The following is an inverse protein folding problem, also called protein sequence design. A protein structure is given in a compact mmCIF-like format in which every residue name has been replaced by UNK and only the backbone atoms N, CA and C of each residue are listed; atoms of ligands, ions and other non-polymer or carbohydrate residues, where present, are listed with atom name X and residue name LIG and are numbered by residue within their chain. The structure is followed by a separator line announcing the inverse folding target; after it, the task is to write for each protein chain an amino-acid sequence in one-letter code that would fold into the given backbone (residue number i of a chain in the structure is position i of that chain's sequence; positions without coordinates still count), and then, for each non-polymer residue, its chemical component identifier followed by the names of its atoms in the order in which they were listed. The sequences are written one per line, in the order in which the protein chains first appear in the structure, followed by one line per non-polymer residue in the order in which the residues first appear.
data_IF_395129901422
#
_entry.id   IF_395129901422
#
_cell.length_a   1.000
_cell.length_b   1.000
_cell.length_c   1.000
_cell.angle_alpha   90.00
_cell.angle_beta   90.00
_cell.angle_gamma   90.00
#
_symmetry.space_group_name_H-M   'P 1'
#
loop_
_entity.id
_entity.type
_entity.pdbx_description
1 polymer ?
#
# COMPACT_ATOMS: atom_id res chain seq x y z
N UNK A 1 -5.13 -23.33 0.28
CA UNK A 1 -4.78 -23.58 -0.90
C UNK A 1 -4.04 -24.76 -1.16
N UNK A 2 -2.67 -24.27 -0.13
CA UNK A 2 -1.72 -25.95 -0.29
C UNK A 2 -2.62 -27.71 0.00
N UNK A 3 -3.68 -27.66 0.66
CA UNK A 3 -4.45 -28.90 0.62
C UNK A 3 -5.16 -28.95 -0.68
N UNK A 4 -5.70 -27.92 -1.38
CA UNK A 4 -6.12 -27.97 -2.56
C UNK A 4 -5.28 -28.43 -3.98
N UNK A 5 -4.10 -28.04 -3.90
CA UNK A 5 -2.94 -28.36 -4.55
C UNK A 5 -2.52 -29.45 -3.87
N UNK A 6 -2.75 -30.52 -3.29
CA UNK A 6 -1.97 -31.81 -2.75
C UNK A 6 -0.85 -31.83 -2.58
N UNK A 7 -0.06 -30.57 -2.50
CA UNK A 7 1.51 -30.54 -2.21
C UNK A 7 1.83 -29.68 -0.44
N UNK A 8 2.71 -30.39 0.00
CA UNK A 8 3.16 -29.75 1.17
C UNK A 8 3.22 -28.17 1.45
N UNK A 9 2.87 -27.70 2.36
CA UNK A 9 3.03 -26.28 2.81
C UNK A 9 4.26 -25.12 2.33
N UNK A 10 4.95 -25.97 2.74
CA UNK A 10 6.21 -25.36 2.44
C UNK A 10 6.83 -25.15 0.89
N UNK A 11 6.32 -26.18 0.24
CA UNK A 11 6.57 -26.66 -1.48
C UNK A 11 5.77 -25.62 -2.45
N UNK A 12 4.37 -25.55 -1.44
CA UNK A 12 3.52 -24.47 -1.99
C UNK A 12 3.61 -22.85 -1.84
N UNK A 13 4.24 -22.46 -0.60
CA UNK A 13 4.46 -21.00 -0.31
C UNK A 13 6.09 -20.85 -1.20
N UNK A 14 6.87 -21.72 -1.24
CA UNK A 14 7.69 -21.28 -2.71
C UNK A 14 7.48 -21.45 -4.23
N UNK A 15 6.46 -21.66 -4.29
CA UNK A 15 5.69 -21.87 -5.98
C UNK A 15 4.97 -21.00 -5.73
N UNK A 16 3.98 -20.71 -4.83
CA UNK A 16 3.42 -19.43 -5.02
C UNK A 16 3.62 -18.31 -4.83
N UNK A 17 4.86 -17.59 -4.15
CA UNK A 17 5.74 -16.56 -4.72
C UNK A 17 6.46 -16.99 -5.68
N UNK A 18 7.30 -17.50 -6.13
CA UNK A 18 8.01 -17.99 -7.07
C UNK A 18 7.17 -17.61 -8.64
N UNK A 19 6.24 -17.96 -8.87
CA UNK A 19 5.53 -18.02 -10.11
C UNK A 19 4.79 -16.64 -9.79
N UNK A 20 4.39 -15.76 -9.06
CA UNK A 20 3.12 -14.86 -9.00
C UNK A 20 3.76 -14.01 -10.07
N UNK A 21 4.84 -13.34 -10.04
CA UNK A 21 5.68 -12.05 -10.79
C UNK A 21 4.71 -12.67 -12.45
N UNK A 22 4.47 -13.32 -13.29
CA UNK A 22 3.56 -13.58 -14.69
C UNK A 22 1.81 -12.92 -14.43
N UNK A 23 1.78 -13.83 -13.02
CA UNK A 23 0.25 -14.07 -12.76
C UNK A 23 -0.09 -12.40 -12.34
N UNK A 24 0.99 -11.61 -11.45
CA UNK A 24 0.59 -10.34 -10.95
C UNK A 24 0.58 -9.52 -12.32
N UNK A 25 1.78 -9.24 -13.16
CA UNK A 25 1.40 -9.03 -14.46
C UNK A 25 0.64 -9.16 -15.28
N UNK A 26 -0.18 -9.87 -15.38
CA UNK A 26 -1.14 -10.47 -16.50
C UNK A 26 -0.63 -10.99 -17.51
N UNK A 27 0.59 -12.00 -17.59
CA UNK A 27 0.77 -12.94 -18.76
C UNK A 27 0.38 -13.76 -18.71
N UNK A 28 -0.04 -14.26 -17.76
CA UNK A 28 -0.69 -15.54 -17.45
C UNK A 28 -1.94 -15.67 -16.62
N UNK A 29 -3.65 -16.40 -16.84
CA UNK A 29 -4.10 -16.23 -15.96
C UNK A 29 -4.37 -17.25 -14.72
N UNK A 30 -5.71 -17.17 -14.00
CA UNK A 30 -5.79 -17.87 -12.94
C UNK A 30 -5.07 -19.55 -13.14
N UNK A 31 -6.25 -20.17 -14.37
CA UNK A 31 -5.79 -21.74 -14.72
C UNK A 31 -4.46 -21.81 -14.87
N UNK A 32 -4.22 -20.70 -15.59
CA UNK A 32 -2.43 -21.36 -15.98
C UNK A 32 -1.39 -21.54 -14.72
N UNK A 33 -1.81 -20.09 -13.80
CA UNK A 33 -0.90 -20.21 -12.51
C UNK A 33 -0.95 -21.37 -11.83
N UNK A 34 -2.20 -21.76 -11.26
CA UNK A 34 -2.52 -22.83 -10.32
C UNK A 34 -2.23 -23.49 -10.80
N UNK A 35 -2.19 -24.28 -12.68
CA UNK A 35 -1.80 -25.68 -13.27
C UNK A 35 -0.15 -25.19 -13.49
N UNK A 36 0.70 -23.99 -13.17
CA UNK A 36 1.99 -24.18 -13.04
C UNK A 36 2.87 -24.64 -11.42
N UNK A 37 1.79 -24.30 -10.50
CA UNK A 37 2.11 -24.75 -9.06
C UNK A 37 2.17 -25.65 -8.77
N UNK A 38 0.81 -26.61 -9.16
CA UNK A 38 0.93 -28.14 -9.15
C UNK A 38 1.92 -28.77 -10.32
N UNK A 39 2.32 -28.09 -11.07
CA UNK A 39 3.16 -28.82 -11.95
C UNK A 39 2.48 -30.01 -12.92
N UNK A 40 3.66 -31.06 -13.41
CA UNK A 40 2.96 -32.22 -13.91
C UNK A 40 2.42 -33.20 -13.29
N UNK A 41 1.43 -33.21 -12.28
CA UNK A 41 1.32 -34.15 -11.54
C UNK A 41 0.00 -35.18 -12.23
N UNK A 42 0.27 -36.34 -11.74
CA UNK A 42 -0.84 -37.55 -13.19
C UNK A 42 -2.24 -36.83 -13.19
N UNK A 43 -3.24 -36.29 -12.28
CA UNK A 43 -4.24 -36.28 -12.25
C UNK A 43 -4.71 -34.17 -12.62
N UNK A 44 -3.23 -33.53 -12.65
CA UNK A 44 -3.87 -31.98 -12.61
C UNK A 44 -4.85 -31.35 -11.76
N UNK A 45 -5.25 -30.26 -11.92
CA UNK A 45 -6.21 -29.50 -11.20
C UNK A 45 -7.69 -29.39 -11.84
N UNK A 46 -8.53 -30.16 -11.49
CA UNK A 46 -10.13 -29.95 -12.01
C UNK A 46 -10.44 -28.26 -12.32
N UNK A 47 -11.32 -27.76 -13.17
CA UNK A 47 -11.82 -26.73 -13.16
C UNK A 47 -12.75 -26.07 -11.78
N UNK A 48 -13.49 -27.11 -10.83
CA UNK A 48 -13.83 -26.81 -9.76
C UNK A 48 -12.51 -26.77 -8.59
N UNK A 49 -11.27 -27.22 -8.40
CA UNK A 49 -10.61 -26.87 -7.68
C UNK A 49 -9.95 -25.58 -8.10
N UNK A 50 -9.84 -25.26 -9.38
CA UNK A 50 -9.06 -24.11 -9.62
C UNK A 50 -10.02 -22.62 -9.76
N UNK A 51 -11.14 -23.23 -9.58
CA UNK A 51 -12.35 -21.71 -9.68
C UNK A 51 -11.90 -22.12 -8.00
N UNK A 52 -11.82 -22.97 -6.97
CA UNK A 52 -11.90 -22.61 -5.77
C UNK A 52 -10.34 -21.78 -5.39
N UNK A 53 -9.30 -22.84 -6.08
CA UNK A 53 -8.46 -21.56 -5.88
C UNK A 53 -7.81 -19.94 -5.72
N UNK A 54 -8.78 -19.78 -7.72
CA UNK A 54 -8.41 -18.45 -7.50
C UNK A 54 -9.60 -17.52 -6.45
N UNK A 55 -10.63 -18.11 -5.96
CA UNK A 55 -11.89 -17.42 -5.14
C UNK A 55 -10.73 -17.43 -3.45
N UNK A 56 -9.83 -18.47 -2.75
CA UNK A 56 -9.30 -18.53 -1.65
C UNK A 56 -8.34 -17.52 -2.01
N UNK A 57 -7.57 -17.26 -3.20
CA UNK A 57 -6.42 -16.28 -3.34
C UNK A 57 -6.95 -14.92 -3.11
N UNK A 58 -8.49 -14.59 -3.85
CA UNK A 58 -8.96 -13.46 -3.46
C UNK A 58 -9.41 -13.36 -1.97
N UNK A 59 -9.74 -14.26 -1.55
CA UNK A 59 -10.67 -14.11 -0.20
C UNK A 59 -9.36 -13.70 0.42
N UNK A 60 -8.22 -14.06 0.44
CA UNK A 60 -7.12 -14.10 1.34
C UNK A 60 -6.01 -12.81 1.66
N UNK A 61 -6.83 -11.49 1.11
CA UNK A 61 -6.86 -10.02 1.16
C UNK A 61 -7.61 -10.19 1.85
N UNK A 62 -8.13 -10.49 3.17
CA UNK A 62 -9.32 -9.86 3.56
C UNK A 62 -9.57 -8.71 4.56
N UNK A 63 -8.24 -8.10 4.95
CA UNK A 63 -8.14 -6.77 6.13
C UNK A 63 -7.45 -5.80 5.33
N UNK A 64 -7.45 -4.59 5.02
CA UNK A 64 -6.88 -3.30 4.84
C UNK A 64 -6.04 -3.11 6.20
N UNK A 65 -5.32 -2.63 5.75
CA UNK A 65 -4.61 -1.52 7.14
C UNK A 65 -5.49 -0.65 7.62
N UNK A 66 -5.82 -0.39 8.65
CA UNK A 66 -7.07 0.30 9.02
C UNK A 66 -6.34 2.15 9.56
N UNK A 67 -5.27 2.24 9.82
CA UNK A 67 -4.43 3.14 10.33
C UNK A 67 -4.46 3.86 8.79
N UNK A 68 -4.17 3.08 7.84
CA UNK A 68 -3.71 3.67 6.29
C UNK A 68 -4.78 4.00 5.94
N UNK A 69 -6.24 3.35 6.20
CA UNK A 69 -7.38 3.97 5.03
C UNK A 69 -7.64 4.95 6.00
N UNK A 70 -7.71 5.37 7.36
CA UNK A 70 -7.92 6.48 7.96
C UNK A 70 -7.26 7.40 7.26
N UNK A 71 -5.54 7.69 7.17
CA UNK A 71 -5.03 8.72 6.81
C UNK A 71 -5.39 8.81 5.49
N UNK A 72 -5.77 7.77 4.22
CA UNK A 72 -5.80 8.08 2.87
C UNK A 72 -6.97 8.87 3.14
N UNK A 73 -8.03 8.99 3.98
CA UNK A 73 -9.45 9.35 4.44
C UNK A 73 -9.45 11.09 4.56
N UNK A 74 -8.52 11.08 5.32
CA UNK A 74 -8.01 12.42 5.72
C UNK A 74 -7.35 13.18 4.95
N UNK A 75 -6.43 12.60 3.81
CA UNK A 75 -5.82 13.52 2.99
C UNK A 75 -6.97 13.94 1.37
N UNK A 76 -7.35 12.63 1.42
CA UNK A 76 -8.94 12.79 0.73
C UNK A 76 -9.66 14.09 1.17
N UNK A 77 -9.71 13.83 2.40
CA UNK A 77 -10.77 15.34 2.94
C UNK A 77 -9.92 16.40 2.69
N UNK A 78 -8.84 16.66 2.89
CA UNK A 78 -7.79 17.92 3.19
C UNK A 78 -7.71 17.90 1.44
N UNK A 79 -8.17 17.37 0.34
CA UNK A 79 -7.87 17.74 -1.10
C UNK A 79 -6.64 17.40 -2.08
N UNK A 80 -6.31 16.25 -1.01
CA UNK A 80 -5.10 16.01 -1.75
C UNK A 80 -5.24 14.57 -2.83
N UNK A 81 -5.07 14.40 -3.98
CA UNK A 81 -5.52 13.33 -5.23
C UNK A 81 -4.73 11.97 -5.05
N UNK A 82 -5.09 11.22 -4.47
CA UNK A 82 -4.71 9.89 -3.78
C UNK A 82 -4.89 8.53 -5.17
N UNK A 83 -3.58 8.06 -5.07
CA UNK A 83 -3.43 6.76 -6.73
C UNK A 83 -2.89 5.68 -5.74
N UNK A 84 -3.94 4.79 -5.72
CA UNK A 84 -3.72 3.15 -5.42
C UNK A 84 -2.68 2.77 -6.14
N UNK A 85 -1.58 1.82 -6.36
CA UNK A 85 -0.31 1.41 -7.48
C UNK A 85 0.02 -0.15 -6.57
N UNK A 86 -0.79 -1.07 -7.23
CA UNK A 86 -0.71 -2.63 -6.48
C UNK A 86 -0.34 -3.28 -7.38
N UNK A 87 1.32 -4.09 -7.14
CA UNK A 87 1.10 -5.80 -8.40
C UNK A 87 -0.19 -6.51 -7.57
N UNK A 88 -0.82 -6.83 -8.66
CA UNK A 88 -2.43 -7.79 -8.38
C UNK A 88 -2.84 -8.23 -9.43
N UNK A 89 -2.99 -9.91 -9.63
CA UNK A 89 -3.86 -10.00 -10.60
C UNK A 89 -5.25 -9.99 -11.24
N UNK A 90 -5.29 -10.11 -12.62
CA UNK A 90 -6.99 -9.54 -12.85
C UNK A 90 -8.14 -10.45 -12.04
N UNK A 91 -8.07 -11.62 -11.54
CA UNK A 91 -9.06 -11.88 -10.38
C UNK A 91 -9.40 -11.19 -9.54
N UNK A 92 -7.95 -10.87 -8.47
CA UNK A 92 -7.32 -10.85 -7.20
C UNK A 92 -8.17 -8.65 -7.30
N UNK A 93 -7.78 -8.20 -8.33
CA UNK A 93 -7.76 -6.68 -8.69
C UNK A 93 -9.48 -6.61 -8.63
N UNK A 94 -10.58 -7.34 -9.46
CA UNK A 94 -11.42 -7.12 -9.49
C UNK A 94 -12.74 -7.43 -8.15
N UNK A 95 -11.91 -8.70 -7.35
CA UNK A 95 -12.43 -8.93 -5.98
C UNK A 95 -12.05 -7.89 -5.27
N UNK A 96 -11.03 -7.14 -4.57
CA UNK A 96 -10.65 -5.70 -4.01
C UNK A 96 -11.12 -4.82 -4.35
N UNK A 97 -11.54 -4.54 -5.52
CA UNK A 97 -12.39 -3.72 -5.85
C UNK A 97 -13.33 -3.29 -6.33
N UNK A 98 -14.43 -4.59 -5.23
CA UNK A 98 -15.63 -5.02 -5.21
C UNK A 98 -15.71 -5.05 -3.42
N UNK A 99 -14.68 -5.60 -2.96
CA UNK A 99 -15.13 -5.95 -1.30
C UNK A 99 -14.47 -4.85 -0.58
N UNK A 100 -13.54 -3.77 -1.00
CA UNK A 100 -13.65 -2.42 -0.20
C UNK A 100 -13.57 -2.00 -0.95
N UNK A 101 -15.06 -0.71 0.23
CA UNK A 101 -15.37 0.28 -0.30
C UNK A 101 -14.47 1.41 -0.01
N UNK A 102 -13.31 1.48 0.85
CA UNK A 102 -12.81 2.52 1.02
C UNK A 102 -11.56 2.72 -0.46
N UNK A 103 -11.42 2.56 -1.24
CA UNK A 103 -10.65 1.97 -2.15
C UNK A 103 -11.48 3.42 -3.56
N UNK A 104 -12.54 3.52 -3.13
CA UNK A 104 -13.67 4.52 -3.52
C UNK A 104 -12.64 6.33 -2.65
N UNK A 105 -12.05 6.22 -2.02
CA UNK A 105 -11.46 7.70 -1.33
C UNK A 105 -10.27 7.81 -2.77
N UNK A 106 -9.87 6.92 -3.40
CA UNK A 106 -8.49 7.06 -4.48
C UNK A 106 -9.15 7.35 -6.10
N UNK A 107 -8.44 8.26 -6.28
CA UNK A 107 -8.57 9.13 -7.82
C UNK A 107 -8.60 7.92 -8.91
N UNK A 108 -7.38 7.11 -8.45
CA UNK A 108 -7.18 5.94 -9.37
C UNK A 108 -6.66 4.79 -8.85
N UNK A 109 -6.89 3.41 -9.69
CA UNK A 109 -6.78 2.47 -8.98
C UNK A 109 -5.91 1.85 -9.88
N UNK A 110 -4.42 1.55 -10.13
CA UNK A 110 -3.71 0.86 -10.68
C UNK A 110 -3.04 -0.10 -10.40
N UNK A 111 -3.76 -1.24 -11.16
CA UNK A 111 -3.16 -2.93 -11.14
C UNK A 111 -2.31 -3.27 -12.45
N UNK A 112 -0.57 -3.71 -11.75
CA UNK A 112 0.02 -4.48 -12.39
C UNK A 112 -0.84 -5.10 -13.76
N UNK A 113 -1.62 -5.85 -13.73
CA UNK A 113 -1.97 -6.96 -14.52
C UNK A 113 -2.75 -5.61 -16.02
N UNK A 114 -3.34 -4.35 -15.65
CA UNK A 114 -3.52 -3.62 -16.52
C UNK A 114 -2.67 -3.16 -17.59
N UNK A 115 -1.61 -3.09 -16.40
CA UNK A 115 -0.21 -2.30 -17.44
C UNK A 115 0.96 -3.04 -17.85
N UNK A 116 0.62 -5.05 -17.82
CA UNK A 116 1.74 -5.85 -18.15
C UNK A 116 3.17 -5.21 -17.72
N UNK A 117 2.79 -4.87 -16.40
CA UNK A 117 4.13 -4.44 -15.86
C UNK A 117 3.92 -4.30 -14.38
N UNK A 118 5.31 -4.90 -13.39
CA UNK A 118 4.71 -5.00 -11.76
C UNK A 118 6.07 -4.53 -11.33
N UNK A 119 5.91 -3.84 -9.58
CA UNK A 119 7.02 -2.74 -9.23
C UNK A 119 7.65 -4.32 -8.97
N UNK A 120 9.27 -3.77 -8.66
CA UNK A 120 9.53 -2.59 -9.00
C UNK A 120 10.12 -2.74 -10.46
N UNK A 121 9.85 -3.13 -11.25
CA UNK A 121 10.09 -2.37 -12.37
C UNK A 121 9.53 -1.31 -13.03
N UNK A 122 10.82 -0.60 -13.52
CA UNK A 122 10.47 0.78 -13.79
C UNK A 122 9.48 1.55 -14.84
N UNK A 123 9.27 0.57 -15.38
CA UNK A 123 7.93 0.41 -16.58
C UNK A 123 6.82 0.99 -16.06
N UNK A 124 5.92 0.18 -14.58
CA UNK A 124 4.76 0.59 -14.04
C UNK A 124 4.81 2.09 -13.36
N UNK A 125 6.24 2.60 -12.42
CA UNK A 125 6.01 3.69 -12.25
C UNK A 125 6.17 4.80 -13.61
N UNK A 126 6.28 4.54 -14.78
CA UNK A 126 6.11 5.51 -15.61
C UNK A 126 5.34 5.72 -16.16
N UNK A 127 4.40 4.52 -16.29
CA UNK A 127 2.74 4.04 -16.34
C UNK A 127 2.24 4.85 -15.46
N UNK A 128 2.60 5.25 -14.56
CA UNK A 128 1.60 6.17 -13.35
C UNK A 128 2.00 7.75 -13.48
N UNK A 129 2.75 8.26 -13.66
CA UNK A 129 3.63 9.10 -14.13
C UNK A 129 3.12 9.86 -15.61
N UNK A 130 2.73 9.21 -17.05
CA UNK A 130 2.12 9.57 -17.84
C UNK A 130 0.71 9.56 -17.27
N UNK A 131 -0.10 8.39 -17.00
CA UNK A 131 -1.52 8.57 -16.66
C UNK A 131 -1.72 9.54 -15.38
N UNK A 132 -1.18 9.94 -14.48
CA UNK A 132 -1.55 11.19 -13.56
C UNK A 132 -0.95 12.62 -13.96
N UNK A 133 -0.17 12.93 -14.88
CA UNK A 133 0.47 14.15 -15.66
C UNK A 133 0.92 15.01 -14.48
N UNK A 134 1.58 14.85 -13.55
CA UNK A 134 2.01 15.06 -12.86
C UNK A 134 3.84 15.33 -12.79
N UNK A 135 4.98 16.06 -12.03
CA UNK A 135 6.08 15.93 -12.22
C UNK A 135 6.26 14.55 -11.16
N UNK A 136 7.37 13.96 -11.79
CA UNK A 136 7.63 13.09 -10.29
C UNK A 136 8.48 13.47 -8.89
N UNK A 137 8.97 14.89 -8.64
CA UNK A 137 9.23 15.31 -7.38
C UNK A 137 7.93 15.74 -6.27
N UNK A 138 6.58 16.09 -7.37
CA UNK A 138 5.27 16.43 -6.97
C UNK A 138 4.48 15.13 -6.48
N UNK A 139 5.49 14.09 -6.59
CA UNK A 139 4.42 12.65 -6.16
C UNK A 139 4.78 12.41 -4.54
N UNK A 140 4.17 12.13 -3.54
CA UNK A 140 4.86 11.25 -2.46
C UNK A 140 4.21 9.31 -2.86
N UNK A 141 5.42 9.02 -2.62
CA UNK A 141 4.66 7.38 -2.91
C UNK A 141 5.45 6.56 -1.85
N UNK A 142 4.58 6.07 -1.05
CA UNK A 142 4.85 4.98 0.28
C UNK A 142 4.45 3.38 -0.15
N UNK A 143 5.76 2.84 0.04
CA UNK A 143 5.62 1.27 0.11
C UNK A 143 6.25 0.32 1.18
N UNK A 144 6.11 -1.02 0.91
CA UNK A 144 6.49 -1.29 2.24
C UNK A 144 8.10 -2.11 2.13
N UNK A 145 7.74 -2.28 0.46
CA UNK A 145 9.09 -2.72 -0.08
C UNK A 145 10.29 -1.97 -0.52
N UNK A 146 11.60 -2.33 0.18
CA UNK A 146 12.82 -1.19 -0.18
C UNK A 146 13.22 -1.35 -1.69
N UNK A 147 12.97 -2.27 -2.10
CA UNK A 147 13.01 -2.49 -3.85
C UNK A 147 12.25 -1.72 -4.66
N UNK A 148 11.07 -1.30 -4.33
CA UNK A 148 9.92 -0.69 -4.87
C UNK A 148 10.42 0.73 -4.28
N UNK A 149 10.35 0.79 -2.93
CA UNK A 149 10.64 2.50 -3.07
C UNK A 149 12.00 3.16 -3.64
N UNK A 150 13.10 2.06 -3.78
CA UNK A 150 14.48 2.37 -4.37
C UNK A 150 13.82 2.69 -6.33
N UNK A 151 13.28 2.00 -6.41
CA UNK A 151 12.70 2.00 -8.04
C UNK A 151 12.15 2.87 -8.59
N UNK A 152 11.01 3.48 -7.48
CA UNK A 152 10.50 4.72 -7.74
C UNK A 152 11.31 6.15 -7.49
N UNK A 153 12.20 6.26 -6.94
CA UNK A 153 13.20 7.16 -6.31
C UNK A 153 14.13 7.81 -7.47
N UNK A 154 14.61 6.21 -8.27
CA UNK A 154 15.26 6.16 -9.34
C UNK A 154 14.59 7.20 -10.46
N UNK A 155 13.45 7.73 -10.17
CA UNK A 155 12.71 7.82 -11.69
C UNK A 155 12.38 9.60 -10.89
N UNK A 156 13.07 9.87 -9.65
CA UNK A 156 12.84 11.43 -8.88
C UNK A 156 11.07 11.46 -8.55
N UNK A 157 10.54 10.33 -8.05
CA UNK A 157 9.17 10.28 -7.17
C UNK A 157 10.03 10.32 -5.93
N UNK A 158 9.23 11.39 -4.92
CA UNK A 158 9.91 11.64 -3.57
C UNK A 158 8.91 10.22 -2.98
N UNK A 159 9.77 8.63 -2.29
CA UNK A 159 9.39 7.74 -1.95
C UNK A 159 9.95 7.47 -0.51
N UNK A 160 9.36 6.98 0.13
CA UNK A 160 9.14 6.90 1.68
C UNK A 160 8.67 4.78 2.08
N UNK A 161 10.05 4.51 2.43
CA UNK A 161 9.42 3.34 3.17
C UNK A 161 8.35 3.35 3.66
N UNK A 162 7.34 2.25 3.90
CA UNK A 162 5.96 2.29 4.55
C UNK A 162 6.27 1.39 5.95
N UNK A 163 6.46 1.11 6.93
CA UNK A 163 6.70 0.21 8.15
C UNK A 163 5.41 0.35 9.11
N UNK A 164 4.97 1.10 10.02
CA UNK A 164 4.00 1.40 10.71
C UNK A 164 3.25 2.99 10.32
N UNK A 165 1.89 3.01 10.60
CA UNK A 165 1.70 4.23 10.21
C UNK A 165 1.98 5.15 10.93
N UNK A 166 2.16 5.26 12.34
CA UNK A 166 3.15 6.20 13.40
C UNK A 166 4.04 6.77 12.85
N UNK A 167 5.09 5.56 12.44
CA UNK A 167 6.55 5.57 12.24
C UNK A 167 6.95 6.92 10.56
N UNK A 168 5.65 5.66 9.63
CA UNK A 168 5.62 7.11 8.45
C UNK A 168 5.30 7.76 8.29
N UNK A 169 4.13 8.12 9.14
CA UNK A 169 3.74 9.48 9.26
C UNK A 169 4.66 10.56 9.64
N UNK A 170 5.16 9.93 10.56
CA UNK A 170 6.68 10.93 11.33
C UNK A 170 8.03 11.62 10.36
N UNK A 171 7.80 10.80 9.48
CA UNK A 171 8.95 10.71 8.43
C UNK A 171 8.19 11.40 7.52
N UNK A 172 6.78 11.36 7.11
CA UNK A 172 6.97 12.45 6.07
C UNK A 172 5.77 13.67 6.94
N UNK A 173 5.70 13.92 7.92
CA UNK A 173 5.80 15.08 8.39
C UNK A 173 7.04 16.21 8.46
N UNK A 174 7.71 15.51 9.05
CA UNK A 174 8.91 15.91 9.05
C UNK A 174 9.94 16.48 7.63
N UNK A 175 9.54 15.84 6.66
CA UNK A 175 9.64 16.07 5.54
C UNK A 175 8.70 17.25 4.34
N UNK A 176 7.21 16.81 4.19
CA UNK A 176 6.82 17.21 3.50
C UNK A 176 5.40 17.75 4.40
N UNK A 177 5.11 19.00 3.61
CA UNK A 177 3.78 19.57 4.16
C UNK A 177 2.54 18.69 3.83
N UNK A 178 2.72 17.65 4.32
CA UNK A 178 1.27 16.51 4.32
C UNK A 178 0.78 16.20 5.45
N UNK A 179 -0.63 16.64 5.54
CA UNK A 179 -1.53 16.33 6.50
C UNK A 179 -1.26 14.66 7.39
N UNK A 180 -1.13 14.63 8.70
CA UNK A 180 -0.99 13.53 9.57
C UNK A 180 -1.58 13.14 10.00
N UNK A 181 -2.14 11.90 10.49
CA UNK A 181 -3.01 11.27 11.51
C UNK A 181 -2.27 11.69 13.07
N UNK A 182 -3.52 12.44 13.86
CA UNK A 182 -2.74 12.72 15.18
C UNK A 182 -2.63 11.51 15.87
N UNK A 183 -2.41 10.25 15.61
CA UNK A 183 -2.07 9.32 16.46
C UNK A 183 -0.89 9.55 18.08
N UNK A 184 -1.34 9.64 19.22
CA UNK A 184 -0.56 9.82 20.15
C UNK A 184 0.12 10.55 20.61
N UNK A 185 -0.21 11.72 20.06
CA UNK A 185 0.28 13.27 20.41
C UNK A 185 -0.09 13.30 22.36
N UNK A 186 1.02 12.78 22.69
CA UNK A 186 0.42 13.23 23.82
C UNK A 186 0.85 14.25 24.38
N UNK A 187 -0.08 15.05 24.65
CA UNK A 187 0.28 16.32 24.82
C UNK A 187 1.13 16.41 26.05
N UNK A 188 2.22 17.48 25.59
CA UNK A 188 3.34 17.75 26.53
C UNK A 188 2.71 18.36 27.43
N UNK A 189 2.06 18.55 28.47
CA UNK A 189 1.67 19.43 29.30
C UNK A 189 2.77 20.39 29.31
N UNK A 190 2.24 21.53 28.72
CA UNK A 190 3.14 22.66 29.04
C UNK A 190 2.91 23.30 30.54
N UNK A 191 3.99 22.53 31.33
CA UNK A 191 3.55 22.66 32.94
C UNK A 191 4.81 23.57 32.84
N UNK A 192 4.73 24.90 32.68
CA UNK A 192 5.96 26.04 33.21
C UNK A 192 5.47 27.04 32.64
N UNK A 193 4.68 27.49 32.92
CA UNK A 193 4.54 28.86 33.34
C UNK A 193 3.29 29.35 34.53
N UNK A 194 4.43 30.01 35.75
CA UNK A 194 3.90 29.78 36.83
C UNK A 194 5.18 30.58 37.45
N UNK A 195 4.68 32.05 38.06
CA UNK A 195 5.35 32.54 39.18
C UNK A 195 6.55 32.98 38.15
N UNK A 196 6.36 34.52 37.96
CA UNK A 196 6.97 35.35 39.12
C UNK A 196 6.64 37.19 38.14
N UNK A 197 5.44 37.44 38.51
CA UNK A 197 5.29 38.75 38.38
C UNK A 197 5.42 40.03 39.51
N UNK A 198 6.36 39.81 40.42
CA UNK A 198 6.14 41.19 42.02
C UNK A 198 5.80 42.25 40.79
N UNK A 199 4.90 43.01 40.70
CA UNK A 199 5.09 44.44 40.63
C UNK A 199 5.72 45.51 41.79
N UNK A 200 6.70 46.13 41.89
CA UNK A 200 6.79 47.03 42.69
C UNK A 200 6.41 48.08 43.43
N UNK A 201 6.01 48.05 44.41
CA UNK A 201 5.24 49.15 45.24
C UNK A 201 5.41 50.62 44.95
N UNK A 202 4.19 51.32 44.82
CA UNK A 202 4.55 52.89 44.92
C UNK A 202 4.19 53.31 46.19
N UNK A 203 5.52 53.85 46.41
CA UNK A 203 5.24 54.62 47.62
C UNK A 203 4.89 56.26 46.95
N UNK A 204 4.33 56.37 47.72
CA UNK A 204 3.67 57.92 48.16
C UNK A 204 4.32 58.80 49.09
N UNK A 205 4.94 59.51 48.77
CA UNK A 205 5.67 61.03 49.59
C UNK A 205 4.80 62.28 49.09
N UNK A 206 4.26 62.92 50.35
CA UNK A 206 3.92 63.88 50.62
C UNK A 206 3.71 64.79 49.28
#
# INVERSE_FOLDING_TARGET
MALVCGIPHERFSELYSKLRPPYDRGDIDGPAYWTAIVGRQELGLSRDQIATLIKLDSESITRPNQGAVQWAKLLHHEGFPLTLLSNMPRELSRHVTKSFPSLSTFEYLIYSCDYGSIKPELSIYRNCLELLKVAPQDILYLDDRAENVEAAARLGINSVLFDTVENTASRVESRFDIPVPSYGRRRQSSSQYSSTNRRPDRMKSD
#
